data_IF_138176869886
#
_entry.id   IF_138176869886
#
_cell.length_a   1.000
_cell.length_b   1.000
_cell.length_c   1.000
_cell.angle_alpha   90.00
_cell.angle_beta   90.00
_cell.angle_gamma   90.00
#
_symmetry.space_group_name_H-M   'P 1'
#
loop_
_entity.id
_entity.type
_entity.pdbx_description
1 polymer ?
#
# COMPACT_ATOMS: atom_id res chain seq x y z
N UNK A 1 -74.23 2.61 16.89
CA UNK A 1 -74.33 0.82 16.89
C UNK A 1 -72.96 0.44 16.68
N UNK A 2 -72.64 -0.19 18.02
CA UNK A 2 -71.17 -0.60 17.83
C UNK A 2 -71.12 -1.64 17.03
N UNK A 3 -69.79 -2.02 16.35
CA UNK A 3 -69.63 -3.27 15.88
C UNK A 3 -67.68 -3.29 16.11
N UNK A 4 -67.17 -4.03 16.94
CA UNK A 4 -66.04 -4.51 17.49
C UNK A 4 -65.30 -4.91 15.84
N UNK A 5 -64.47 -5.10 15.61
CA UNK A 5 -63.39 -5.71 16.29
C UNK A 5 -62.79 -6.79 15.23
N UNK A 6 -62.06 -6.54 14.31
CA UNK A 6 -60.93 -7.08 13.51
C UNK A 6 -59.81 -7.24 14.22
N UNK A 7 -59.25 -8.52 14.52
CA UNK A 7 -58.16 -8.70 15.48
C UNK A 7 -56.81 -8.46 14.15
N UNK A 8 -55.92 -7.18 15.50
CA UNK A 8 -54.54 -6.68 14.98
C UNK A 8 -53.67 -8.15 15.51
N UNK A 9 -53.40 -8.83 14.20
CA UNK A 9 -52.11 -9.55 13.94
C UNK A 9 -51.17 -9.16 14.24
N UNK A 10 -50.16 -9.80 14.70
CA UNK A 10 -49.03 -9.34 15.25
C UNK A 10 -48.05 -9.06 14.40
N UNK A 11 -48.35 -9.11 13.34
CA UNK A 11 -47.09 -8.97 11.54
C UNK A 11 -47.43 -7.32 11.21
N UNK A 12 -49.09 -6.97 11.68
CA UNK A 12 -49.48 -5.72 11.23
C UNK A 12 -48.99 -4.23 12.34
N UNK A 13 -48.14 -4.57 13.30
CA UNK A 13 -47.83 -3.88 14.38
C UNK A 13 -46.54 -3.33 13.90
N UNK A 14 -45.66 -4.24 13.00
CA UNK A 14 -44.17 -4.13 12.81
C UNK A 14 -43.99 -2.56 11.42
N UNK A 15 -45.23 -2.59 10.78
CA UNK A 15 -44.99 -2.00 9.31
C UNK A 15 -45.68 -0.96 9.99
N UNK A 16 -46.61 -0.33 10.74
CA UNK A 16 -47.52 0.84 11.33
C UNK A 16 -46.91 1.38 12.37
N UNK A 17 -45.42 1.49 12.56
CA UNK A 17 -44.73 2.19 13.29
C UNK A 17 -43.57 2.83 12.61
N UNK A 18 -43.99 4.23 11.98
CA UNK A 18 -43.67 4.78 10.48
C UNK A 18 -44.30 5.79 10.47
N UNK A 19 -44.95 6.77 11.28
CA UNK A 19 -45.24 8.19 11.21
C UNK A 19 -46.07 8.25 12.55
N UNK A 20 -44.98 9.66 13.24
CA UNK A 20 -45.23 10.66 13.87
C UNK A 20 -43.24 11.23 14.10
N UNK A 21 -42.88 12.01 13.66
CA UNK A 21 -43.62 13.55 13.72
C UNK A 21 -42.63 14.84 12.81
N UNK A 22 -43.13 15.48 12.49
CA UNK A 22 -42.93 16.79 10.70
C UNK A 22 -41.80 17.31 11.59
N UNK A 23 -40.49 17.39 12.59
CA UNK A 23 -40.08 18.32 12.86
C UNK A 23 -38.37 18.30 12.91
N UNK A 24 -38.21 17.40 12.74
CA UNK A 24 -37.16 17.18 12.37
C UNK A 24 -36.40 15.93 11.17
N UNK A 25 -36.35 16.69 10.13
CA UNK A 25 -35.28 15.53 9.02
C UNK A 25 -34.15 15.46 9.59
N UNK A 26 -34.06 14.46 9.78
CA UNK A 26 -32.57 13.97 10.46
C UNK A 26 -31.80 13.57 9.06
N UNK A 27 -30.95 14.60 8.23
CA UNK A 27 -30.19 14.51 7.44
C UNK A 27 -29.26 13.26 7.58
N UNK A 28 -28.80 12.85 8.69
CA UNK A 28 -28.05 11.82 9.03
C UNK A 28 -28.18 10.51 9.17
N UNK A 29 -29.63 10.44 8.74
CA UNK A 29 -30.22 9.03 8.53
C UNK A 29 -29.85 8.57 6.67
N UNK A 30 -29.58 9.48 5.64
CA UNK A 30 -28.88 9.01 4.76
C UNK A 30 -27.85 8.74 4.26
N UNK A 31 -26.56 8.61 5.20
CA UNK A 31 -25.40 8.46 5.17
C UNK A 31 -24.77 7.59 4.13
N UNK A 32 -25.56 6.67 4.00
CA UNK A 32 -25.12 5.30 3.26
C UNK A 32 -26.05 5.47 1.96
N UNK A 33 -25.76 6.10 0.79
CA UNK A 33 -26.14 6.92 -0.28
C UNK A 33 -26.38 5.56 -1.12
N UNK A 34 -26.89 4.50 -0.36
CA UNK A 34 -27.52 3.22 -1.15
C UNK A 34 -28.93 3.09 -1.20
N UNK A 35 -29.19 4.05 -0.59
CA UNK A 35 -31.00 4.06 -0.97
C UNK A 35 -31.98 2.94 -0.14
N UNK A 36 -31.54 2.14 1.29
CA UNK A 36 -31.67 1.67 1.57
C UNK A 36 -33.12 0.92 1.94
N UNK A 37 -33.60 2.49 2.39
CA UNK A 37 -34.87 3.21 3.02
C UNK A 37 -35.92 2.31 2.10
N UNK A 38 -36.02 2.07 0.83
CA UNK A 38 -36.65 1.88 -0.41
C UNK A 38 -36.91 0.26 -0.47
N UNK A 39 -37.81 -0.70 -0.25
CA UNK A 39 -37.31 -1.93 -0.49
C UNK A 39 -37.81 -2.40 -2.30
N UNK A 40 -37.83 -1.30 -2.73
CA UNK A 40 -37.67 -1.42 -4.14
C UNK A 40 -36.38 -1.35 -4.54
N UNK A 41 -35.71 -1.09 -3.80
CA UNK A 41 -33.75 -0.83 -4.51
C UNK A 41 -32.84 -2.00 -3.95
N UNK A 42 -33.30 -3.13 -3.26
CA UNK A 42 -32.91 -4.45 -3.04
C UNK A 42 -32.23 -4.87 -3.71
N UNK A 43 -32.17 -4.99 -5.26
CA UNK A 43 -31.17 -5.25 -6.45
C UNK A 43 -30.04 -4.71 -6.44
N UNK A 44 -29.94 -3.40 -6.16
CA UNK A 44 -28.85 -2.52 -6.26
C UNK A 44 -27.78 -2.71 -5.73
N UNK A 45 -27.81 -3.46 -4.34
CA UNK A 45 -27.00 -3.95 -3.36
C UNK A 45 -26.20 -5.22 -3.85
N UNK A 46 -26.78 -6.58 -4.31
CA UNK A 46 -25.52 -7.41 -5.19
C UNK A 46 -25.13 -6.73 -6.72
N UNK A 47 -25.68 -5.45 -7.05
CA UNK A 47 -25.56 -5.28 -8.56
C UNK A 47 -24.01 -4.27 -8.57
N UNK A 48 -24.01 -3.51 -7.16
CA UNK A 48 -22.99 -2.89 -6.88
C UNK A 48 -21.62 -3.59 -6.25
N UNK A 49 -22.35 -5.05 -5.49
CA UNK A 49 -20.78 -5.93 -5.22
C UNK A 49 -20.64 -6.31 -6.79
N UNK A 50 -21.21 -6.81 -7.89
CA UNK A 50 -21.24 -7.15 -9.35
C UNK A 50 -19.76 -6.21 -9.79
N UNK A 51 -20.01 -4.73 -9.96
CA UNK A 51 -19.63 -3.53 -10.06
C UNK A 51 -18.33 -3.46 -9.55
N UNK A 52 -18.18 -3.68 -8.08
CA UNK A 52 -17.28 -3.80 -7.23
C UNK A 52 -16.12 -4.66 -7.60
N UNK A 53 -16.76 -5.47 -7.48
CA UNK A 53 -15.85 -7.00 -7.95
C UNK A 53 -14.86 -6.85 -9.48
N UNK A 54 -15.73 -6.66 -10.28
CA UNK A 54 -15.17 -5.73 -11.63
C UNK A 54 -14.73 -5.12 -12.09
N UNK A 55 -14.43 -3.71 -11.21
CA UNK A 55 -13.60 -2.91 -10.78
C UNK A 55 -12.42 -3.32 -10.89
N UNK A 56 -12.16 -3.58 -9.44
CA UNK A 56 -10.96 -4.82 -8.70
C UNK A 56 -10.50 -5.35 -10.33
N UNK A 57 -11.15 -6.15 -10.84
CA UNK A 57 -10.38 -7.17 -11.93
C UNK A 57 -10.23 -6.46 -12.71
N UNK A 58 -10.44 -5.45 -13.43
CA UNK A 58 -10.11 -4.62 -14.13
C UNK A 58 -8.67 -3.64 -14.18
N UNK A 59 -8.89 -3.39 -13.21
CA UNK A 59 -7.76 -2.63 -12.06
C UNK A 59 -6.42 -3.39 -11.82
N UNK A 60 -6.58 -4.73 -11.52
CA UNK A 60 -6.42 -5.58 -11.57
C UNK A 60 -5.11 -6.11 -12.68
N UNK A 61 -5.79 -6.30 -13.57
CA UNK A 61 -5.40 -6.76 -15.36
C UNK A 61 -4.70 -5.56 -15.82
N UNK A 62 -5.69 -4.45 -15.49
CA UNK A 62 -4.54 -3.08 -16.52
C UNK A 62 -3.38 -3.03 -15.25
N UNK A 63 -2.90 -3.58 -14.30
CA UNK A 63 -1.43 -3.38 -14.13
C UNK A 63 -0.84 -4.23 -14.46
N UNK A 64 -1.43 -5.42 -14.05
CA UNK A 64 -0.48 -6.44 -14.83
C UNK A 64 -0.19 -6.53 -16.23
N UNK A 65 -1.16 -5.74 -16.97
CA UNK A 65 -0.85 -5.51 -18.84
C UNK A 65 0.31 -4.51 -18.41
N UNK A 66 0.00 -3.42 -17.78
CA UNK A 66 1.19 -2.24 -17.79
C UNK A 66 2.86 -2.47 -17.25
N UNK A 67 2.28 -3.86 -16.12
CA UNK A 67 3.72 -4.01 -15.64
C UNK A 67 4.66 -5.07 -17.01
N UNK A 68 3.64 -5.37 -17.75
CA UNK A 68 4.19 -6.69 -19.07
C UNK A 68 4.63 -6.04 -20.10
N UNK A 69 3.77 -4.89 -20.37
CA UNK A 69 4.58 -3.65 -21.27
C UNK A 69 5.80 -3.09 -20.79
N UNK A 70 5.99 -2.28 -19.96
CA UNK A 70 7.07 -1.51 -19.19
C UNK A 70 8.31 -2.88 -19.25
N UNK A 71 8.11 -4.24 -18.94
CA UNK A 71 9.04 -5.18 -18.83
C UNK A 71 9.30 -5.95 -20.24
N UNK A 72 8.51 -5.60 -20.66
CA UNK A 72 8.81 -5.78 -22.49
C UNK A 72 9.58 -4.71 -23.21
N UNK A 73 9.61 -2.75 -22.99
CA UNK A 73 9.55 -2.35 -23.01
C UNK A 73 11.49 -2.21 -22.79
N UNK A 74 11.70 -2.67 -21.48
CA UNK A 74 12.98 -2.90 -21.08
C UNK A 74 13.54 -3.30 -21.02
N UNK A 75 13.10 -4.83 -22.00
CA UNK A 75 14.01 -5.79 -22.25
C UNK A 75 14.43 -5.12 -23.64
N UNK A 76 13.75 -4.63 -24.41
CA UNK A 76 13.75 -4.38 -25.84
C UNK A 76 14.71 -2.99 -25.83
N UNK A 77 15.02 -2.07 -24.71
CA UNK A 77 15.58 -1.12 -24.95
C UNK A 77 17.00 -1.80 -24.48
N UNK A 78 17.11 -2.79 -23.30
CA UNK A 78 18.39 -3.19 -22.60
C UNK A 78 18.95 -4.68 -23.93
N UNK A 79 18.06 -5.31 -24.70
CA UNK A 79 18.53 -6.27 -25.61
C UNK A 79 19.60 -5.36 -27.01
N UNK A 80 18.50 -4.52 -27.45
CA UNK A 80 19.19 -3.41 -28.28
C UNK A 80 20.46 -2.76 -28.18
N UNK A 81 20.59 -2.26 -27.01
CA UNK A 81 21.58 -1.39 -26.24
C UNK A 81 22.91 -2.75 -26.29
N UNK A 82 22.59 -4.29 -26.19
CA UNK A 82 23.66 -5.05 -26.06
C UNK A 82 24.08 -5.68 -27.85
N UNK A 83 23.52 -5.18 -28.55
CA UNK A 83 23.66 -5.71 -29.89
C UNK A 83 25.03 -4.32 -30.18
N UNK A 84 24.79 -3.57 -29.99
CA UNK A 84 25.61 -2.61 -30.58
C UNK A 84 27.18 -1.73 -29.65
N UNK A 85 27.00 -3.26 -28.52
CA UNK A 85 28.57 -3.25 -27.82
C UNK A 85 29.31 -4.93 -28.34
N UNK A 86 30.18 -4.57 -29.16
CA UNK A 86 31.46 -5.47 -29.57
C UNK A 86 32.02 -6.39 -28.05
N UNK A 87 31.18 -7.57 -28.33
CA UNK A 87 31.85 -9.01 -27.94
C UNK A 87 33.38 -8.12 -27.15
N UNK A 88 33.38 -8.30 -25.62
CA UNK A 88 34.89 -8.92 -24.85
C UNK A 88 34.40 -8.50 -23.60
N UNK A 89 33.59 -7.56 -22.60
CA UNK A 89 33.56 -7.98 -21.18
C UNK A 89 31.98 -9.06 -21.20
N UNK A 90 32.56 -10.01 -20.84
CA UNK A 90 31.23 -10.94 -20.91
C UNK A 90 30.97 -11.31 -19.31
N UNK A 91 29.83 -11.21 -19.47
CA UNK A 91 29.35 -12.27 -18.22
C UNK A 91 29.36 -11.63 -16.75
N UNK A 92 28.99 -10.49 -16.36
CA UNK A 92 29.49 -10.18 -14.79
C UNK A 92 27.94 -9.63 -14.92
N UNK A 93 27.46 -8.51 -15.48
CA UNK A 93 26.79 -7.25 -15.29
C UNK A 93 25.49 -7.68 -15.91
N UNK A 94 24.62 -8.82 -15.15
CA UNK A 94 22.94 -8.86 -14.96
C UNK A 94 22.79 -7.54 -13.98
N UNK A 95 21.62 -6.92 -13.93
CA UNK A 95 21.47 -5.84 -13.20
C UNK A 95 20.55 -6.20 -12.01
N UNK A 96 21.30 -7.40 -11.25
CA UNK A 96 21.57 -8.27 -10.25
C UNK A 96 21.50 -6.48 -9.27
N UNK A 97 20.46 -6.41 -8.81
CA UNK A 97 20.21 -5.36 -7.14
C UNK A 97 21.77 -5.11 -7.12
N UNK A 98 21.99 -3.82 -7.96
CA UNK A 98 23.63 -3.21 -7.83
C UNK A 98 22.66 -2.65 -6.19
N UNK A 99 23.61 -3.44 -4.95
CA UNK A 99 23.17 -3.00 -3.68
C UNK A 99 23.82 -1.54 -3.47
N UNK A 100 22.82 -0.35 -3.28
CA UNK A 100 22.86 0.93 -3.05
C UNK A 100 23.41 0.87 -1.78
N UNK A 101 24.46 1.23 -1.42
CA UNK A 101 25.34 1.28 -0.03
C UNK A 101 23.81 1.94 0.98
N UNK A 102 23.98 1.41 1.88
CA UNK A 102 22.92 1.65 2.80
C UNK A 102 22.76 2.47 2.92
N UNK A 103 24.08 3.23 3.46
CA UNK A 103 24.57 4.90 3.80
C UNK A 103 24.06 6.02 2.42
N UNK A 104 24.11 5.26 1.60
CA UNK A 104 23.54 6.59 0.12
C UNK A 104 22.00 6.44 0.31
N UNK A 105 21.44 4.99 0.55
CA UNK A 105 20.08 4.76 0.24
C UNK A 105 19.55 5.63 1.59
N UNK A 106 20.25 6.04 2.80
CA UNK A 106 19.37 6.17 4.07
C UNK A 106 19.54 8.20 3.61
N UNK A 107 20.38 8.44 2.76
CA UNK A 107 21.08 9.79 2.75
C UNK A 107 19.66 10.40 1.34
N UNK A 108 19.51 9.42 0.18
CA UNK A 108 18.68 9.74 -0.79
C UNK A 108 17.09 9.57 0.49
N UNK A 109 17.10 8.74 1.23
CA UNK A 109 15.67 9.03 1.98
C UNK A 109 15.85 10.40 2.70
N UNK A 110 16.90 10.18 3.44
CA UNK A 110 16.85 11.53 4.07
C UNK A 110 16.60 12.86 3.52
N UNK A 111 16.67 12.69 2.00
CA UNK A 111 16.93 13.75 1.72
C UNK A 111 15.67 14.35 0.50
N UNK A 112 15.09 12.90 0.10
CA UNK A 112 13.70 12.97 -0.20
C UNK A 112 12.51 13.54 1.09
N UNK A 113 12.94 12.71 2.06
CA UNK A 113 12.03 13.19 3.37
C UNK A 113 12.15 14.70 3.56
N UNK A 114 13.31 15.32 3.62
CA UNK A 114 13.67 16.93 4.10
C UNK A 114 13.34 17.56 2.75
N UNK A 115 13.39 17.28 1.64
CA UNK A 115 12.80 17.91 0.78
C UNK A 115 11.65 18.31 0.75
N UNK A 116 10.21 17.21 0.82
CA UNK A 116 8.85 17.29 1.17
C UNK A 116 8.52 17.86 2.48
N UNK A 117 9.49 17.83 3.34
CA UNK A 117 9.06 18.49 4.81
C UNK A 117 9.37 19.89 4.10
N UNK A 118 10.51 20.33 3.75
CA UNK A 118 10.57 22.10 3.14
C UNK A 118 10.39 22.51 1.84
N UNK A 119 9.79 21.64 1.05
CA UNK A 119 9.70 22.62 -0.30
C UNK A 119 8.69 21.75 -1.01
N UNK A 120 7.83 20.33 -0.98
CA UNK A 120 7.29 19.73 -2.23
C UNK A 120 6.28 19.29 -1.53
N UNK A 121 4.88 18.89 -1.06
CA UNK A 121 4.17 18.57 -1.07
C UNK A 121 4.04 16.87 -0.91
N UNK A 122 3.93 16.42 -0.10
CA UNK A 122 4.03 14.93 0.08
C UNK A 122 3.03 14.18 -0.73
N UNK A 123 2.23 14.35 -1.59
CA UNK A 123 1.65 13.96 -2.85
C UNK A 123 2.14 14.03 -3.61
N UNK A 124 3.33 14.93 -3.78
CA UNK A 124 4.25 14.45 -5.35
C UNK A 124 4.82 13.16 -4.71
N UNK A 125 5.34 13.30 -3.76
CA UNK A 125 6.63 12.47 -3.13
C UNK A 125 5.68 10.69 -2.95
N UNK A 126 4.72 10.91 -3.12
CA UNK A 126 3.65 9.57 -3.07
C UNK A 126 4.01 9.36 -4.60
N UNK A 127 3.50 10.40 -5.20
CA UNK A 127 3.44 9.82 -6.92
C UNK A 127 5.04 9.30 -7.38
N UNK A 128 5.95 9.57 -6.77
CA UNK A 128 7.36 9.20 -7.06
C UNK A 128 7.84 8.05 -6.69
N UNK A 129 7.23 7.76 -5.29
CA UNK A 129 6.96 6.51 -4.76
C UNK A 129 6.53 5.30 -5.39
N UNK A 130 5.18 5.78 -6.02
CA UNK A 130 4.16 4.58 -6.86
C UNK A 130 5.10 4.89 -7.91
N UNK A 131 6.12 5.63 -8.67
CA UNK A 131 6.81 5.28 -9.56
C UNK A 131 8.19 4.61 -9.27
N UNK A 132 8.55 4.81 -8.39
CA UNK A 132 9.72 3.65 -8.11
C UNK A 132 8.85 2.35 -7.61
N UNK A 133 8.25 1.79 -7.10
CA UNK A 133 7.62 0.68 -7.18
C UNK A 133 6.86 0.12 -8.06
N UNK A 134 6.68 1.23 -9.26
CA UNK A 134 6.04 0.29 -10.19
C UNK A 134 7.49 -0.59 -11.49
N UNK A 135 8.53 0.76 -11.04
CA UNK A 135 9.82 -0.09 -11.95
C UNK A 135 10.22 -1.09 -10.83
N UNK A 136 10.33 -1.32 -9.82
CA UNK A 136 10.28 -2.39 -9.16
C UNK A 136 9.78 -3.84 -9.09
N UNK A 137 8.32 -3.53 -9.66
CA UNK A 137 7.88 -4.46 -9.88
C UNK A 137 8.20 -4.96 -11.04
N UNK A 138 8.22 -4.27 -12.18
CA UNK A 138 8.74 -4.58 -13.64
C UNK A 138 10.10 -5.21 -13.24
N UNK A 139 11.13 -4.88 -12.32
CA UNK A 139 12.37 -5.51 -12.27
C UNK A 139 12.04 -7.28 -11.73
N UNK A 140 10.68 -6.96 -10.61
CA UNK A 140 10.63 -8.54 -10.07
C UNK A 140 9.73 -8.86 -10.96
N UNK A 141 9.29 -9.16 -12.06
CA UNK A 141 8.66 -9.74 -12.68
C UNK A 141 10.08 -10.47 -13.81
N UNK A 142 10.81 -8.94 -14.04
CA UNK A 142 12.05 -9.31 -15.02
C UNK A 142 12.81 -10.57 -14.27
N UNK A 143 13.13 -10.77 -13.33
CA UNK A 143 13.63 -11.31 -12.43
C UNK A 143 13.14 -12.74 -12.11
N UNK A 144 11.82 -12.78 -12.26
CA UNK A 144 11.40 -13.72 -11.92
C UNK A 144 10.99 -14.60 -13.39
N UNK A 145 11.26 -13.96 -14.59
CA UNK A 145 11.17 -14.47 -16.03
C UNK A 145 12.56 -15.29 -16.24
N UNK A 146 13.40 -14.07 -15.76
CA UNK A 146 14.68 -15.15 -16.04
C UNK A 146 15.36 -16.31 -15.51
N UNK A 147 15.02 -16.01 -14.08
CA UNK A 147 15.39 -17.13 -12.81
C UNK A 147 14.16 -17.62 -12.30
N UNK A 148 13.06 -18.29 -12.58
CA UNK A 148 12.01 -18.48 -11.94
C UNK A 148 12.23 -19.66 -10.92
N UNK A 149 12.25 -19.37 -9.63
CA UNK A 149 11.93 -19.56 -8.51
C UNK A 149 11.00 -19.20 -7.39
N UNK A 150 10.68 -19.95 -6.36
CA UNK A 150 9.48 -20.16 -5.49
C UNK A 150 9.56 -18.66 -4.88
N UNK A 151 11.06 -18.00 -4.20
CA UNK A 151 11.29 -17.04 -3.87
C UNK A 151 10.75 -16.07 -4.54
N UNK A 152 11.24 -16.06 -5.88
CA UNK A 152 11.05 -14.81 -6.70
C UNK A 152 9.63 -14.73 -7.50
N UNK A 153 8.71 -15.96 -7.38
CA UNK A 153 7.39 -15.57 -7.97
C UNK A 153 6.71 -14.92 -6.38
N UNK A 154 7.16 -15.79 -5.15
CA UNK A 154 6.59 -14.88 -3.74
C UNK A 154 6.58 -13.26 -3.73
N UNK A 155 7.96 -12.90 -3.88
CA UNK A 155 8.34 -11.30 -4.30
C UNK A 155 7.40 -11.10 -5.15
N UNK A 156 7.43 -11.63 -6.17
CA UNK A 156 6.56 -10.67 -7.41
C UNK A 156 5.65 -10.51 -7.13
N UNK A 157 4.56 -10.93 -6.25
CA UNK A 157 3.13 -11.45 -6.11
C UNK A 157 3.19 -10.04 -4.64
N UNK A 158 3.95 -10.32 -4.34
CA UNK A 158 3.83 -9.42 -2.71
C UNK A 158 4.46 -7.72 -3.24
N UNK A 159 4.91 -7.84 -3.94
CA UNK A 159 5.86 -6.28 -4.50
C UNK A 159 4.37 -5.84 -5.52
N UNK A 160 3.84 -6.78 -6.25
CA UNK A 160 2.89 -6.42 -7.10
C UNK A 160 1.14 -6.52 -6.03
N UNK A 161 1.22 -6.64 -5.31
CA UNK A 161 0.08 -6.49 -4.35
C UNK A 161 -0.06 -5.14 -3.66
N UNK A 162 1.27 -4.75 -3.20
CA UNK A 162 1.88 -3.28 -2.42
C UNK A 162 1.51 -2.50 -3.83
N UNK A 163 1.88 -2.45 -4.74
CA UNK A 163 1.69 -1.35 -5.81
C UNK A 163 0.12 -1.15 -6.24
N UNK A 164 -0.68 -2.43 -5.97
CA UNK A 164 -1.66 -1.95 -6.45
C UNK A 164 -2.61 -1.25 -5.14
N UNK A 165 -2.18 -1.68 -3.90
CA UNK A 165 -2.77 -0.92 -2.67
C UNK A 165 -2.41 0.48 -2.76
N UNK A 166 -0.98 0.53 -3.53
CA UNK A 166 -0.70 1.93 -3.73
C UNK A 166 -1.36 2.58 -4.86
N UNK A 167 -1.99 1.90 -5.97
CA UNK A 167 -2.87 2.61 -7.25
C UNK A 167 -4.03 3.14 -6.54
N UNK A 168 -4.60 2.18 -5.57
CA UNK A 168 -5.89 2.89 -5.04
C UNK A 168 -5.44 3.95 -4.41
N UNK A 169 -4.96 4.41 -3.74
CA UNK A 169 -4.78 5.78 -3.02
C UNK A 169 -4.48 7.00 -3.96
N UNK A 170 -3.22 6.81 -5.13
CA UNK A 170 -3.16 7.65 -5.84
C UNK A 170 -3.77 8.55 -6.43
N UNK A 171 -5.65 7.86 -6.99
CA UNK A 171 -6.43 9.20 -7.42
C UNK A 171 -7.09 10.21 -6.45
N UNK A 172 -7.06 10.11 -5.26
CA UNK A 172 -7.09 10.77 -4.11
C UNK A 172 -5.90 11.93 -3.84
N UNK A 173 -4.65 11.71 -4.44
CA UNK A 173 -2.96 12.58 -4.21
C UNK A 173 -3.39 13.30 -5.57
N UNK A 174 -3.71 12.70 -6.83
CA UNK A 174 -4.04 13.70 -8.10
C UNK A 174 -4.41 15.02 -8.08
N UNK A 175 -5.89 15.16 -7.81
CA UNK A 175 -6.04 16.56 -7.56
C UNK A 175 -5.79 17.72 -7.15
N UNK A 176 -4.79 17.32 -5.77
CA UNK A 176 -4.10 18.37 -4.52
C UNK A 176 -2.93 18.34 -5.58
N UNK A 177 -2.65 17.64 -5.74
CA UNK A 177 -1.32 17.72 -7.02
C UNK A 177 -1.38 18.26 -7.89
N UNK A 178 -2.22 18.10 -9.23
CA UNK A 178 -2.59 18.98 -10.09
C UNK A 178 -2.99 20.52 -9.76
N UNK A 179 -3.62 20.93 -8.56
CA UNK A 179 -4.12 22.20 -8.39
C UNK A 179 -2.80 22.69 -7.79
N UNK A 180 -2.18 22.10 -7.45
CA UNK A 180 -0.62 22.18 -6.65
C UNK A 180 0.41 22.98 -8.04
N UNK A 181 0.39 22.11 -9.01
CA UNK A 181 1.13 22.43 -10.51
C UNK A 181 0.50 23.53 -11.11
N UNK A 182 -0.46 23.71 -11.17
CA UNK A 182 -0.93 24.73 -11.62
C UNK A 182 -0.46 25.76 -10.64
N UNK A 183 -0.77 26.09 -9.84
CA UNK A 183 -0.01 27.46 -8.99
C UNK A 183 1.16 27.08 -9.06
N UNK A 184 2.11 26.36 -9.06
CA UNK A 184 3.08 26.73 -9.10
C UNK A 184 4.02 27.21 -10.58
N UNK A 185 3.13 26.60 -11.44
CA UNK A 185 3.11 27.33 -13.00
C UNK A 185 2.64 28.82 -12.94
N UNK A 186 1.58 29.08 -12.32
CA UNK A 186 1.09 30.53 -12.40
C UNK A 186 1.96 31.59 -11.45
N UNK A 187 2.25 31.27 -10.07
CA UNK A 187 2.68 32.03 -8.92
C UNK A 187 3.51 31.16 -8.31
N UNK A 188 4.89 31.31 -8.82
CA UNK A 188 6.29 30.81 -8.31
C UNK A 188 6.03 31.04 -6.76
N UNK A 189 5.69 31.91 -6.80
CA UNK A 189 6.55 32.64 -5.25
C UNK A 189 5.44 32.94 -4.27
N UNK A 190 4.14 32.40 -3.92
CA UNK A 190 3.61 32.08 -3.21
C UNK A 190 3.17 30.92 -2.18
N UNK A 191 4.24 30.73 -1.63
CA UNK A 191 4.38 29.80 -0.11
C UNK A 191 2.67 29.34 -0.35
N UNK A 192 2.15 28.30 -1.04
CA UNK A 192 1.24 26.99 0.44
C UNK A 192 1.98 27.15 1.92
N UNK A 193 0.86 27.39 2.63
CA UNK A 193 0.98 26.83 3.82
C UNK A 193 1.12 25.27 3.45
N UNK A 194 1.31 24.53 3.18
CA UNK A 194 1.69 22.84 3.17
C UNK A 194 1.02 21.95 4.33
N UNK A 195 0.19 21.74 4.58
CA UNK A 195 0.37 20.83 5.65
C UNK A 195 1.35 19.58 5.17
N UNK A 196 2.44 19.47 5.98
CA UNK A 196 3.51 18.54 5.75
C UNK A 196 3.21 17.66 6.72
N UNK A 197 2.28 16.73 6.29
CA UNK A 197 2.01 16.01 6.77
C UNK A 197 3.22 14.43 6.54
N UNK A 198 4.36 14.77 6.95
CA UNK A 198 5.55 13.80 6.68
C UNK A 198 5.21 12.37 6.92
N UNK A 199 4.47 12.32 8.42
CA UNK A 199 3.93 11.18 9.01
C UNK A 199 3.14 10.34 8.08
N UNK A 200 2.35 10.82 7.37
CA UNK A 200 1.43 10.50 6.15
C UNK A 200 2.37 9.31 5.16
N UNK A 201 3.40 10.26 4.91
CA UNK A 201 4.45 9.48 3.86
C UNK A 201 5.33 8.47 3.73
N UNK A 202 5.94 8.94 4.97
CA UNK A 202 7.30 8.27 5.48
C UNK A 202 6.79 6.48 5.74
N UNK A 203 5.84 6.20 5.69
CA UNK A 203 5.86 4.65 5.70
C UNK A 203 5.58 4.03 4.32
N UNK A 204 5.11 4.51 3.70
CA UNK A 204 5.67 4.57 2.22
C UNK A 204 6.59 4.47 1.39
N UNK A 205 7.73 5.47 1.90
CA UNK A 205 8.72 6.13 1.22
C UNK A 205 9.64 4.46 1.93
N UNK A 206 9.64 4.36 3.12
CA UNK A 206 10.24 3.49 3.79
C UNK A 206 10.13 1.91 2.80
N UNK A 207 8.60 1.82 2.98
CA UNK A 207 7.95 0.44 2.58
C UNK A 207 8.86 0.03 1.04
N UNK A 208 8.51 1.13 0.07
CA UNK A 208 9.23 1.32 -1.43
C UNK A 208 10.73 1.12 -1.03
N UNK A 209 11.54 1.55 -0.28
CA UNK A 209 12.65 1.45 -0.14
C UNK A 209 13.41 0.32 0.53
N UNK A 210 12.15 -0.12 1.38
CA UNK A 210 12.65 -1.80 1.55
C UNK A 210 12.31 -2.85 0.15
N UNK A 211 10.86 -2.59 -0.81
CA UNK A 211 11.15 -3.39 -1.45
C UNK A 211 12.25 -3.21 -2.78
N UNK A 212 12.49 -1.80 -3.26
CA UNK A 212 13.52 -1.87 -3.75
C UNK A 212 14.67 -2.47 -3.86
N UNK A 213 14.98 -3.00 -2.38
CA UNK A 213 16.07 -4.09 -2.35
C UNK A 213 16.08 -5.34 -2.08
N UNK A 214 14.62 -6.16 -2.50
CA UNK A 214 14.06 -7.27 -2.79
C UNK A 214 14.04 -7.84 -1.19
N UNK A 215 13.77 -7.34 -0.19
CA UNK A 215 13.55 -7.40 1.13
C UNK A 215 11.87 -8.01 1.22
N UNK A 216 11.19 -9.06 1.56
CA UNK A 216 9.73 -9.39 1.39
C UNK A 216 9.62 -9.61 3.04
N UNK A 217 8.37 -9.62 3.01
CA UNK A 217 8.03 -9.45 4.19
C UNK A 217 8.24 -10.84 4.84
N UNK A 218 9.07 -11.06 6.53
CA UNK A 218 9.29 -12.23 6.83
C UNK A 218 7.95 -13.21 7.31
N UNK A 219 8.16 -14.19 7.47
CA UNK A 219 7.11 -15.24 7.52
C UNK A 219 7.03 -15.06 9.14
N UNK A 220 5.98 -14.15 9.81
CA UNK A 220 5.75 -13.89 10.58
C UNK A 220 5.04 -15.09 11.82
N UNK A 221 5.17 -14.66 12.90
CA UNK A 221 4.41 -15.63 13.88
C UNK A 221 2.77 -15.48 14.20
N UNK A 222 1.91 -16.48 14.18
CA UNK A 222 0.67 -16.65 13.89
C UNK A 222 -0.02 -15.19 14.33
N UNK A 223 0.29 -14.95 15.73
CA UNK A 223 0.06 -13.62 16.27
C UNK A 223 0.21 -12.13 15.06
N UNK A 224 1.37 -12.11 14.39
CA UNK A 224 1.67 -11.07 14.05
C UNK A 224 0.68 -11.05 12.48
N UNK A 225 0.51 -12.28 12.09
CA UNK A 225 -0.21 -12.77 10.80
C UNK A 225 -2.01 -12.62 11.17
N UNK A 226 -2.00 -12.37 11.86
CA UNK A 226 -3.64 -12.09 12.89
C UNK A 226 -4.02 -10.71 12.70
N UNK A 227 -2.79 -10.02 13.40
CA UNK A 227 -3.45 -8.75 13.70
C UNK A 227 -2.93 -8.01 11.87
N UNK A 228 -2.06 -8.53 11.12
CA UNK A 228 -1.63 -8.22 9.85
C UNK A 228 -3.62 -8.27 9.11
N UNK A 229 -3.62 -9.53 9.40
CA UNK A 229 -5.33 -9.84 8.48
C UNK A 229 -6.29 -8.75 9.19
N UNK A 230 -6.30 -9.01 10.26
CA UNK A 230 -7.47 -7.65 11.24
C UNK A 230 -7.56 -6.62 10.72
N UNK A 231 -5.91 -6.14 10.53
CA UNK A 231 -5.92 -4.58 9.79
C UNK A 231 -6.20 -4.50 8.24
N UNK A 232 -6.09 -5.46 7.58
CA UNK A 232 -7.02 -5.64 5.81
C UNK A 232 -7.94 -5.49 6.10
N UNK A 233 -8.74 -6.43 7.05
CA UNK A 233 -10.24 -6.81 7.44
C UNK A 233 -10.89 -5.73 7.92
N UNK A 234 -10.40 -4.75 8.66
CA UNK A 234 -10.80 -3.67 8.72
C UNK A 234 -10.85 -2.33 8.59
N UNK A 235 -9.80 -2.04 6.97
CA UNK A 235 -9.93 -1.29 6.68
C UNK A 235 -10.62 -1.76 5.45
N UNK A 236 -10.83 -2.65 4.85
CA UNK A 236 -11.99 -3.34 3.63
C UNK A 236 -13.26 -2.96 4.19
N UNK A 237 -13.79 -3.23 5.75
CA UNK A 237 -14.54 -3.21 5.91
C UNK A 237 -15.31 -1.35 6.07
N UNK A 238 -14.42 -1.28 6.41
CA UNK A 238 -14.37 0.79 6.69
C UNK A 238 -14.31 1.40 4.78
N UNK A 239 -14.09 0.62 4.07
CA UNK A 239 -13.76 0.79 2.47
C UNK A 239 -15.11 0.65 1.99
N UNK A 240 -15.88 -0.15 2.75
CA UNK A 240 -17.04 -0.58 2.11
C UNK A 240 -17.94 -0.02 2.21
N UNK A 241 -18.38 0.53 4.00
CA UNK A 241 -19.17 1.12 4.40
C UNK A 241 -18.93 3.08 4.08
N UNK A 242 -17.96 3.31 4.41
CA UNK A 242 -17.31 4.61 4.42
C UNK A 242 -16.88 5.18 3.45
N UNK A 243 -15.95 4.41 2.14
CA UNK A 243 -15.38 4.55 0.99
C UNK A 243 -15.89 5.82 0.53
N UNK A 244 -16.92 5.98 0.17
CA UNK A 244 -17.94 7.40 -0.53
C UNK A 244 -17.80 8.57 0.32
N UNK A 245 -18.14 8.50 1.64
CA UNK A 245 -18.58 9.82 2.52
C UNK A 245 -16.89 10.14 2.44
N UNK A 246 -16.01 9.70 3.30
CA UNK A 246 -14.71 9.76 3.94
C UNK A 246 -13.66 8.99 3.23
N UNK A 247 -13.52 9.23 1.85
CA UNK A 247 -12.40 9.05 1.28
C UNK A 247 -10.92 9.35 1.65
N UNK A 248 -11.10 10.93 2.16
CA UNK A 248 -9.83 11.06 2.07
C UNK A 248 -9.02 10.01 3.85
N UNK A 249 -10.07 9.86 4.71
CA UNK A 249 -9.88 8.59 5.69
C UNK A 249 -9.15 6.93 5.22
N UNK A 250 -9.52 6.61 3.51
CA UNK A 250 -8.71 5.53 3.50
C UNK A 250 -7.14 6.04 3.26
N UNK A 251 -6.56 6.97 3.01
CA UNK A 251 -5.33 7.42 3.00
C UNK A 251 -4.75 6.99 3.98
N UNK A 252 -4.83 7.45 5.25
CA UNK A 252 -4.53 7.54 6.83
C UNK A 252 -4.38 5.85 7.14
N UNK A 253 -5.66 5.33 6.55
CA UNK A 253 -5.68 3.54 7.29
C UNK A 253 -4.87 2.62 5.96
N UNK A 254 -4.66 3.13 5.00
CA UNK A 254 -4.10 1.94 4.49
C UNK A 254 -2.11 2.53 4.69
N UNK A 255 -1.72 4.02 5.34
CA UNK A 255 -0.30 4.54 6.05
C UNK A 255 -0.62 3.56 7.34
N UNK A 256 -1.42 3.18 8.09
CA UNK A 256 -1.35 2.96 8.94
C UNK A 256 -0.84 1.74 8.79
N UNK A 257 -1.13 0.76 7.56
CA UNK A 257 -1.44 -0.73 6.98
C UNK A 257 0.02 -0.65 6.37
N UNK A 258 0.68 0.56 6.04
CA UNK A 258 2.22 0.29 5.27
C UNK A 258 3.18 0.94 6.92
N UNK A 259 2.75 1.42 7.64
CA UNK A 259 3.80 1.39 8.94
C UNK A 259 3.92 0.24 9.20
N UNK A 260 2.69 -0.23 9.56
CA UNK A 260 2.78 -2.20 9.79
C UNK A 260 3.86 -3.11 9.64
N UNK A 261 3.65 -2.58 7.91
CA UNK A 261 4.02 -3.50 7.37
C UNK A 261 6.31 -3.37 7.43
N UNK A 262 6.26 -2.05 7.15
CA UNK A 262 7.43 -1.14 7.81
C UNK A 262 8.65 -1.69 8.84
N UNK A 263 7.57 -2.09 9.81
CA UNK A 263 7.68 -2.62 11.52
C UNK A 263 7.56 -3.88 11.62
N UNK A 264 7.50 -4.73 10.33
CA UNK A 264 7.78 -6.19 10.17
C UNK A 264 8.75 -6.42 9.25
N UNK A 265 9.21 -5.58 9.05
CA UNK A 265 10.59 -5.66 8.29
C UNK A 265 12.02 -5.54 9.14
N UNK A 266 11.05 -4.49 9.88
CA UNK A 266 12.57 -4.38 10.88
C UNK A 266 13.06 -5.63 11.92
N UNK A 267 11.88 -5.86 12.44
CA UNK A 267 11.93 -7.08 13.71
C UNK A 267 12.53 -8.30 13.24
N UNK A 268 12.60 -8.76 11.59
CA UNK A 268 13.68 -9.44 11.54
C UNK A 268 15.32 -9.06 11.39
N UNK A 269 15.10 -7.86 10.88
CA UNK A 269 16.31 -7.37 10.75
C UNK A 269 17.34 -6.83 12.44
N UNK A 270 16.36 -6.84 13.54
CA UNK A 270 17.01 -6.26 14.96
C UNK A 270 17.07 -7.85 15.56
N UNK A 271 15.97 -8.81 15.44
CA UNK A 271 16.50 -9.70 16.22
C UNK A 271 17.06 -10.61 16.12
N UNK A 272 17.65 -10.78 14.71
CA UNK A 272 18.87 -12.04 14.14
C UNK A 272 19.92 -11.71 14.36
N UNK A 273 20.28 -9.37 14.04
CA UNK A 273 21.77 -9.29 13.99
C UNK A 273 21.96 -8.95 15.87
N UNK A 274 20.75 -9.11 16.15
CA UNK A 274 21.54 -9.15 18.13
C UNK A 274 21.46 -10.50 18.70
N UNK A 275 20.63 -11.34 18.08
CA UNK A 275 21.48 -12.65 18.60
C UNK A 275 22.57 -13.42 17.97
N UNK A 276 22.56 -12.94 16.67
CA UNK A 276 24.22 -13.08 16.44
C UNK A 276 25.56 -12.45 16.38
N UNK A 277 24.98 -11.52 17.34
CA UNK A 277 26.16 -10.14 17.84
C UNK A 277 26.04 -10.87 19.55
N UNK A 278 25.57 -11.37 20.13
CA UNK A 278 25.37 -11.99 21.42
C UNK A 278 26.16 -13.19 21.10
N UNK A 279 25.66 -13.91 20.33
CA UNK A 279 26.06 -15.41 20.00
C UNK A 279 27.40 -15.86 19.88
N UNK A 280 28.52 -14.48 18.98
CA UNK A 280 29.96 -14.56 18.33
C UNK A 280 30.33 -13.48 19.65
N UNK A 281 29.68 -12.64 20.79
CA UNK A 281 30.60 -12.41 21.95
C UNK A 281 30.89 -13.43 22.61
N UNK A 282 29.61 -14.29 23.03
CA UNK A 282 30.03 -15.46 23.44
C UNK A 282 30.79 -16.91 23.51
N UNK A 283 31.21 -16.72 21.92
CA UNK A 283 32.28 -17.46 21.74
C UNK A 283 33.66 -16.89 21.86
N UNK A 284 33.45 -15.69 21.13
CA UNK A 284 35.21 -15.56 21.72
C UNK A 284 35.61 -15.21 23.55
N UNK A 285 34.08 -15.20 24.23
CA UNK A 285 34.71 -15.24 25.70
C UNK A 285 35.46 -16.36 25.94
N UNK A 286 34.45 -17.64 25.87
CA UNK A 286 34.88 -19.16 25.86
C UNK A 286 36.68 -19.29 25.80
N UNK A 287 36.48 -19.05 24.49
CA UNK A 287 38.55 -18.88 24.01
C UNK A 287 39.33 -18.24 24.87
N UNK A 288 38.94 -17.13 25.44
CA UNK A 288 39.89 -16.71 26.46
C UNK A 288 39.96 -17.36 27.30
N UNK A 289 38.76 -17.70 28.02
CA UNK A 289 39.28 -18.49 29.14
C UNK A 289 39.89 -19.90 29.31
N UNK A 290 39.87 -20.57 27.89
CA UNK A 290 40.70 -21.77 27.93
C UNK A 290 42.33 -21.44 27.57
N UNK A 291 42.77 -20.54 27.04
CA UNK A 291 43.89 -19.95 26.71
C UNK A 291 44.67 -19.56 28.41
N UNK A 292 43.86 -19.20 29.38
CA UNK A 292 44.55 -18.68 30.51
C UNK A 292 44.47 -20.09 31.30
N UNK A 293 43.57 -20.83 31.24
CA UNK A 293 44.18 -21.93 31.87
C UNK A 293 45.05 -23.09 31.61
N UNK A 294 45.78 -23.06 30.57
CA UNK A 294 46.34 -23.43 29.86
C UNK A 294 48.21 -22.52 30.10
N UNK A 295 48.29 -21.64 30.72
CA UNK A 295 49.62 -21.40 30.94
C UNK A 295 49.59 -21.04 32.67
#
# INVERSE_FOLDING_TARGET
>A
MSLEGVPVTWLGRFFNQAHTDPLSVDFHRHDILIGTDDPFFWFLVPLIGIVCIGVCAVVHYMTKALTHVLGLIYWAVTSFSLLGSTDDERLISSPALVPWTNKRRMITIAVLLFLVWTFIPYQFAYLVACLVQLFTVVRALRINATAPSDTNSNYYHYAHSVLLLMLWILPINLPILAVWIRNLAVHWLTPFSSHHNVLSITPFILLVGNLTTGKMVPRVGRVLGYVTSLLLFATALYAAMYGISHAYMLHHLVNIIAAWLVVLHSTDDHVLSGLSAILHDSSTSEDMTKTKASM
#
